data_IF_728087348388
#
_entry.id   IF_728087348388
#
_cell.length_a   1.000
_cell.length_b   1.000
_cell.length_c   1.000
_cell.angle_alpha   90.00
_cell.angle_beta   90.00
_cell.angle_gamma   90.00
#
_symmetry.space_group_name_H-M   'P 1'
#
loop_
_entity.id
_entity.type
_entity.pdbx_description
1 polymer ?
#
# COMPACT_ATOMS: atom_id res chain seq x y z
N UNK A 1 -13.61 8.47 12.70
CA UNK A 1 -13.40 8.45 11.23
C UNK A 1 -14.44 7.65 10.99
N UNK A 2 -14.52 5.96 10.95
CA UNK A 2 -15.44 5.10 10.28
C UNK A 2 -16.46 4.93 10.83
N UNK A 3 -16.71 5.32 12.14
CA UNK A 3 -17.88 5.50 12.75
C UNK A 3 -19.04 7.18 12.20
N UNK A 4 -18.24 7.90 11.38
CA UNK A 4 -18.93 8.69 11.19
C UNK A 4 -19.38 8.53 9.89
N UNK A 5 -18.52 7.64 9.15
CA UNK A 5 -19.39 6.88 7.75
C UNK A 5 -20.11 6.23 8.01
N UNK A 6 -20.30 4.94 9.13
CA UNK A 6 -21.06 4.17 9.73
C UNK A 6 -22.57 4.74 9.78
N UNK A 7 -22.13 5.94 10.52
CA UNK A 7 -23.69 6.73 11.05
C UNK A 7 -24.22 7.77 9.33
N UNK A 8 -23.25 8.03 8.62
CA UNK A 8 -24.13 8.69 7.57
C UNK A 8 -24.56 7.49 6.50
N UNK A 9 -24.10 6.18 6.51
CA UNK A 9 -24.73 5.34 5.89
C UNK A 9 -26.43 4.55 6.32
N UNK A 10 -26.71 4.52 7.47
CA UNK A 10 -27.41 4.65 8.50
C UNK A 10 -28.87 5.48 8.29
N UNK A 11 -28.49 6.97 8.19
CA UNK A 11 -29.46 8.27 7.96
C UNK A 11 -30.08 8.11 6.97
N UNK A 12 -30.01 7.33 5.88
CA UNK A 12 -31.04 6.87 4.66
C UNK A 12 -31.39 8.29 3.81
N UNK A 13 -30.23 9.12 3.20
CA UNK A 13 -30.63 10.27 2.65
C UNK A 13 -31.19 10.03 0.96
N UNK A 14 -31.36 11.58 0.27
CA UNK A 14 -31.80 11.36 -0.69
C UNK A 14 -31.18 10.45 -1.65
N UNK A 15 -31.80 9.62 -3.03
CA UNK A 15 -30.86 8.66 -4.00
C UNK A 15 -30.21 9.67 -4.64
N UNK A 16 -29.72 10.79 -4.68
CA UNK A 16 -29.12 11.62 -5.14
C UNK A 16 -27.36 11.79 -4.30
N UNK A 17 -27.73 11.58 -2.44
CA UNK A 17 -26.69 11.53 -2.09
C UNK A 17 -26.03 10.50 -1.91
N UNK A 18 -26.74 9.00 -2.62
CA UNK A 18 -26.21 8.03 -2.06
C UNK A 18 -25.91 7.54 -4.02
N UNK A 19 -25.64 8.15 -4.10
CA UNK A 19 -24.42 8.26 -5.36
C UNK A 19 -22.94 8.75 -5.56
N UNK A 20 -22.87 9.84 -4.53
CA UNK A 20 -22.04 10.31 -4.05
C UNK A 20 -21.51 10.18 -2.87
N UNK A 21 -19.92 10.37 -2.55
CA UNK A 21 -19.60 10.76 -1.37
C UNK A 21 -18.01 11.04 -1.17
N UNK A 22 -17.85 12.46 -0.22
CA UNK A 22 -16.72 12.83 -0.13
C UNK A 22 -15.94 13.52 1.27
N UNK A 23 -14.61 13.26 1.18
CA UNK A 23 -14.27 13.58 2.58
C UNK A 23 -13.20 14.01 2.31
N UNK A 24 -12.54 15.14 3.38
CA UNK A 24 -11.43 15.69 3.45
C UNK A 24 -11.07 16.04 4.89
N UNK A 25 -9.47 15.46 5.06
CA UNK A 25 -8.85 15.31 6.17
C UNK A 25 -7.93 16.35 6.45
N UNK A 26 -7.99 17.11 7.23
CA UNK A 26 -7.27 18.21 7.42
C UNK A 26 -6.21 18.55 8.18
N UNK A 27 -5.05 19.43 8.55
CA UNK A 27 -4.16 19.75 9.48
C UNK A 27 -4.84 19.75 10.78
N UNK A 28 -4.44 18.96 12.28
CA UNK A 28 -5.17 19.71 13.27
C UNK A 28 -4.60 20.80 14.06
N UNK A 29 -3.41 21.14 13.40
CA UNK A 29 -3.11 23.03 13.67
C UNK A 29 -2.75 23.77 11.80
N UNK A 30 -4.31 23.98 11.45
CA UNK A 30 -4.13 24.92 10.09
C UNK A 30 -3.52 26.01 10.17
N UNK A 31 -2.76 26.20 9.12
CA UNK A 31 -1.99 27.42 9.01
C UNK A 31 -2.65 28.76 8.33
N UNK A 32 -4.28 28.18 7.93
CA UNK A 32 -4.70 29.30 7.27
C UNK A 32 -4.94 29.18 6.29
N UNK A 33 -4.69 28.29 4.94
CA UNK A 33 -3.77 28.40 3.91
C UNK A 33 -4.31 26.95 3.61
N UNK A 34 -5.96 26.81 3.06
CA UNK A 34 -6.41 25.28 2.38
C UNK A 34 -6.07 24.24 1.70
N UNK A 35 -4.87 24.88 1.10
CA UNK A 35 -4.02 23.66 0.31
C UNK A 35 -3.40 23.27 1.12
N UNK A 36 -2.39 23.93 1.94
CA UNK A 36 -1.53 23.46 2.60
C UNK A 36 -1.74 22.66 3.85
N UNK A 37 -3.16 22.50 4.61
CA UNK A 37 -3.74 22.29 5.25
C UNK A 37 -4.20 20.63 4.78
N UNK A 38 -4.79 20.44 3.77
CA UNK A 38 -5.42 19.39 3.48
C UNK A 38 -4.51 18.39 3.02
N UNK A 39 -4.71 17.15 3.88
CA UNK A 39 -3.61 16.06 4.06
C UNK A 39 -4.39 14.88 3.00
N UNK A 40 -5.69 15.02 3.07
CA UNK A 40 -6.08 14.37 1.89
C UNK A 40 -7.78 14.60 1.66
N UNK A 41 -7.62 13.96 0.15
CA UNK A 41 -9.28 15.02 -0.23
C UNK A 41 -9.58 13.90 -0.87
N UNK A 42 -10.83 13.15 -1.06
CA UNK A 42 -11.19 12.02 -1.49
C UNK A 42 -12.62 12.35 -2.19
N UNK A 43 -13.20 11.96 -3.29
CA UNK A 43 -14.24 12.24 -4.00
C UNK A 43 -14.63 11.27 -4.89
N UNK A 44 -16.08 10.65 -4.27
CA UNK A 44 -16.71 9.73 -5.38
C UNK A 44 -17.81 10.04 -6.44
N UNK A 45 -18.08 10.03 -7.35
CA UNK A 45 -18.91 10.30 -8.16
C UNK A 45 -19.77 9.29 -8.62
N UNK A 46 -21.04 9.49 -8.70
CA UNK A 46 -21.71 8.20 -9.75
C UNK A 46 -21.55 6.83 -9.74
N UNK A 47 -21.64 6.53 -8.39
CA UNK A 47 -20.77 5.11 -8.06
C UNK A 47 -22.02 4.67 -7.14
N UNK A 48 -22.69 3.00 -7.25
CA UNK A 48 -23.59 2.32 -6.94
C UNK A 48 -23.58 2.95 -5.12
N UNK A 49 -22.31 2.71 -4.78
CA UNK A 49 -22.21 2.55 -2.79
C UNK A 49 -21.11 3.87 -2.84
N UNK A 50 -21.20 4.64 -3.08
CA UNK A 50 -19.88 5.72 -3.01
C UNK A 50 -19.61 5.90 -1.27
N UNK A 51 -20.45 5.82 -0.41
CA UNK A 51 -19.77 5.52 0.66
C UNK A 51 -18.88 3.99 1.20
N UNK A 52 -19.70 3.04 0.48
CA UNK A 52 -18.27 1.52 0.70
C UNK A 52 -17.01 1.95 -0.14
N UNK A 53 -17.15 2.57 -1.11
CA UNK A 53 -15.91 2.63 -2.60
C UNK A 53 -14.90 3.52 -1.75
N UNK A 54 -15.96 4.84 -0.48
CA UNK A 54 -14.47 5.70 -0.16
C UNK A 54 -13.91 4.96 0.76
N UNK A 55 -14.85 4.39 1.57
CA UNK A 55 -14.09 3.57 2.50
C UNK A 55 -12.48 2.50 2.05
N UNK A 56 -13.32 1.82 1.29
CA UNK A 56 -11.63 1.43 -0.07
C UNK A 56 -10.99 1.53 0.01
N UNK A 57 -10.98 3.44 -0.44
CA UNK A 57 -9.83 4.65 -0.94
C UNK A 57 -9.06 5.26 0.51
N UNK A 58 -10.06 4.82 1.76
CA UNK A 58 -9.13 5.36 2.24
C UNK A 58 -8.50 4.22 3.22
N UNK A 59 -8.53 2.80 3.23
CA UNK A 59 -7.88 1.59 3.02
C UNK A 59 -6.44 1.36 2.48
N UNK A 60 -7.36 1.99 1.45
CA UNK A 60 -5.57 2.12 -0.06
C UNK A 60 -5.00 3.06 0.59
N UNK A 61 -5.10 4.24 0.72
CA UNK A 61 -4.44 5.55 1.21
C UNK A 61 -3.60 5.40 2.26
N UNK A 62 -4.08 4.67 3.22
CA UNK A 62 -3.40 4.42 4.70
C UNK A 62 -2.61 2.82 4.34
N UNK A 63 -2.45 2.37 3.48
CA UNK A 63 -1.73 1.21 2.87
C UNK A 63 -0.48 1.95 2.11
N UNK A 64 -0.61 2.71 1.53
CA UNK A 64 0.70 4.02 1.04
C UNK A 64 1.30 4.66 1.87
N UNK A 65 1.12 4.61 2.77
CA UNK A 65 1.30 6.28 3.80
C UNK A 65 2.14 4.67 4.80
N UNK A 66 1.58 3.23 5.02
CA UNK A 66 2.71 2.58 5.79
C UNK A 66 3.35 2.19 4.37
N UNK A 67 3.58 1.73 3.16
CA UNK A 67 4.52 1.31 2.01
C UNK A 67 5.88 2.58 2.06
N UNK A 68 5.16 3.62 2.21
CA UNK A 68 5.65 4.82 1.99
C UNK A 68 7.22 4.93 3.35
N UNK A 69 6.50 4.32 4.70
CA UNK A 69 7.14 4.62 5.73
C UNK A 69 8.54 2.96 5.61
N UNK A 70 7.53 2.36 5.00
CA UNK A 70 8.97 0.82 4.84
C UNK A 70 9.70 1.36 3.47
N UNK A 71 9.65 1.76 3.00
CA UNK A 71 10.59 2.20 2.20
C UNK A 71 11.28 3.57 2.70
N UNK A 72 10.70 4.24 3.41
CA UNK A 72 11.99 5.02 4.36
C UNK A 72 12.84 4.52 4.70
N UNK A 73 12.73 3.01 5.53
CA UNK A 73 13.16 2.27 6.77
C UNK A 73 14.53 1.43 5.37
N UNK A 74 13.98 1.32 4.20
CA UNK A 74 14.81 0.76 3.43
C UNK A 74 15.62 1.09 3.29
N UNK A 75 15.79 2.73 3.21
CA UNK A 75 16.67 3.69 2.56
C UNK A 75 17.58 3.87 3.53
N UNK A 76 17.35 3.94 5.15
CA UNK A 76 18.12 3.88 6.37
C UNK A 76 18.29 2.81 6.39
N UNK A 77 18.11 1.77 5.86
CA UNK A 77 19.03 0.04 6.36
C UNK A 77 18.57 -0.22 7.78
N UNK A 78 17.00 0.13 8.10
CA UNK A 78 16.44 -0.63 9.13
C UNK A 78 15.61 -1.52 8.68
N UNK A 79 16.03 -2.88 8.03
CA UNK A 79 14.82 -3.70 7.25
C UNK A 79 13.70 -4.21 8.19
N UNK A 80 14.18 -4.90 9.51
CA UNK A 80 13.12 -4.90 10.81
C UNK A 80 12.04 -3.98 10.71
N UNK A 81 12.25 -2.59 10.86
CA UNK A 81 11.30 -1.95 10.96
C UNK A 81 10.52 -1.97 9.20
N UNK A 82 11.20 -1.77 8.05
CA UNK A 82 10.50 -1.98 6.49
C UNK A 82 9.74 -2.84 7.14
N UNK A 83 9.67 -4.10 7.85
CA UNK A 83 9.04 -4.99 7.10
C UNK A 83 8.05 -5.38 8.08
N UNK A 84 7.74 -4.55 8.97
CA UNK A 84 6.34 -4.29 9.90
C UNK A 84 5.80 -3.24 9.30
N UNK A 85 6.24 -2.17 8.37
CA UNK A 85 5.19 -1.36 7.85
C UNK A 85 4.78 -2.16 5.88
N UNK A 86 5.44 -2.40 5.90
CA UNK A 86 5.21 -3.35 4.58
C UNK A 86 4.08 -4.38 5.11
N UNK A 87 4.02 -5.22 6.27
CA UNK A 87 2.87 -5.76 6.66
C UNK A 87 1.92 -5.54 6.49
N UNK A 88 1.48 -4.09 7.62
CA UNK A 88 0.70 -3.28 7.88
C UNK A 88 -0.07 -2.59 6.90
N UNK A 89 0.63 -2.31 5.62
CA UNK A 89 0.40 -2.21 4.51
C UNK A 89 -0.43 -3.22 3.47
N UNK A 90 0.36 -4.32 3.40
CA UNK A 90 -0.75 -5.60 3.05
C UNK A 90 -2.22 -5.94 3.90
N UNK A 91 -1.72 -5.75 5.11
CA UNK A 91 -3.25 -5.74 5.83
C UNK A 91 -4.04 -4.87 5.46
N UNK A 92 -4.06 -3.58 5.29
CA UNK A 92 -4.90 -2.91 4.60
C UNK A 92 -5.57 -2.86 3.28
N UNK A 93 -4.79 -3.40 2.51
CA UNK A 93 -4.73 -3.60 0.92
C UNK A 93 -4.09 -4.82 0.54
N UNK A 94 -4.92 -6.32 1.07
CA UNK A 94 -4.59 -7.18 0.34
C UNK A 94 -4.29 -7.72 -0.62
N UNK A 95 -5.32 -7.08 -1.85
CA UNK A 95 -5.67 -7.28 -2.75
C UNK A 95 -4.37 -6.97 -3.53
N UNK A 96 -3.72 -6.04 -3.02
CA UNK A 96 -2.77 -5.05 -3.80
C UNK A 96 -1.42 -6.77 -3.77
N UNK A 97 -0.85 -7.05 -4.67
CA UNK A 97 0.44 -8.30 -4.67
C UNK A 97 1.87 -6.53 -4.65
N UNK A 98 1.74 -6.05 -4.79
CA UNK A 98 3.16 -4.93 -4.60
C UNK A 98 3.32 -4.53 -3.38
N UNK A 99 2.43 -4.90 -2.40
CA UNK A 99 3.02 -4.51 -1.08
C UNK A 99 3.48 -5.96 -0.37
N UNK A 100 2.77 -7.27 -0.57
CA UNK A 100 3.84 -8.04 -0.12
C UNK A 100 5.52 -8.58 -1.20
N UNK A 101 5.28 -7.67 -2.34
CA UNK A 101 6.26 -8.25 -3.08
C UNK A 101 7.77 -6.85 -2.62
N UNK A 102 7.44 -6.20 -2.17
CA UNK A 102 8.35 -5.31 -1.26
C UNK A 102 8.99 -5.55 -0.10
N UNK A 103 8.02 -6.55 0.35
CA UNK A 103 8.80 -7.15 1.76
C UNK A 103 9.70 -8.03 1.68
N UNK A 104 9.16 -8.83 0.68
CA UNK A 104 10.34 -10.14 0.06
C UNK A 104 11.47 -9.43 -0.30
N UNK A 105 11.44 -8.35 -1.53
CA UNK A 105 12.29 -7.71 -1.29
C UNK A 105 13.34 -7.14 -0.48
N UNK A 106 12.70 -6.61 0.56
CA UNK A 106 13.48 -6.43 2.10
C UNK A 106 13.71 -7.48 2.74
N UNK A 107 13.64 -8.33 2.79
CA UNK A 107 13.90 -9.69 3.08
C UNK A 107 15.40 -10.27 2.71
N UNK A 108 14.94 -9.92 1.14
CA UNK A 108 16.38 -10.33 0.25
C UNK A 108 17.37 -9.70 0.54
N UNK A 109 16.97 -8.54 0.63
CA UNK A 109 18.70 -7.40 1.20
C UNK A 109 19.11 -7.56 2.58
N UNK A 110 18.10 -7.86 3.34
CA UNK A 110 18.39 -7.99 4.30
C UNK A 110 18.98 -9.37 4.86
N UNK A 111 19.32 -10.26 3.98
CA UNK A 111 19.86 -11.47 3.82
C UNK A 111 19.31 -12.70 4.33
N UNK A 112 17.70 -12.43 4.64
CA UNK A 112 17.15 -13.51 4.64
C UNK A 112 16.17 -14.55 3.52
N UNK A 113 16.55 -14.43 2.54
CA UNK A 113 16.20 -15.11 1.04
C UNK A 113 15.22 -15.92 1.36
N UNK A 114 15.54 -17.10 1.96
CA UNK A 114 15.04 -18.36 2.54
C UNK A 114 13.74 -17.82 3.14
N UNK A 115 13.32 -16.73 3.77
CA UNK A 115 12.22 -16.27 4.02
C UNK A 115 11.92 -15.96 2.98
N UNK A 116 12.13 -14.78 2.16
CA UNK A 116 11.67 -14.13 0.93
C UNK A 116 10.91 -15.16 -0.06
N UNK A 117 11.71 -16.16 -0.19
CA UNK A 117 11.38 -17.20 -1.67
C UNK A 117 9.80 -17.37 -1.37
N UNK A 118 9.40 -18.30 -0.29
CA UNK A 118 7.61 -18.44 0.03
C UNK A 118 6.64 -17.13 -0.42
N UNK A 119 7.27 -15.79 0.05
CA UNK A 119 6.44 -14.60 -0.45
C UNK A 119 6.81 -14.10 -2.10
N UNK A 120 8.00 -14.30 -2.60
CA UNK A 120 7.74 -14.06 -4.01
C UNK A 120 7.73 -15.41 -4.73
N UNK A 121 7.12 -16.35 -4.43
CA UNK A 121 6.42 -17.25 -5.38
C UNK A 121 5.01 -16.93 -4.95
N UNK A 122 4.48 -16.82 -3.41
CA UNK A 122 2.89 -16.63 -3.75
C UNK A 122 2.80 -15.20 -4.80
N UNK A 123 3.43 -14.00 -4.33
CA UNK A 123 3.04 -12.81 -5.36
C UNK A 123 3.32 -12.76 -6.87
N UNK A 124 4.35 -13.80 -7.13
CA UNK A 124 4.58 -14.69 -9.09
C UNK A 124 3.14 -14.84 -9.43
N UNK A 125 2.25 -15.81 -8.62
CA UNK A 125 1.26 -16.55 -8.70
C UNK A 125 0.66 -15.82 -8.76
N UNK A 126 0.15 -14.52 -7.94
CA UNK A 126 -1.20 -13.58 -8.24
C UNK A 126 -0.47 -12.44 -8.95
N UNK A 127 0.52 -11.87 -9.56
CA UNK A 127 1.13 -11.04 -10.38
C UNK A 127 2.16 -11.49 -11.08
N UNK A 128 2.55 -11.95 -12.55
CA UNK A 128 3.44 -12.71 -13.19
C UNK A 128 4.57 -12.04 -13.41
N UNK A 129 3.46 -10.16 -13.81
CA UNK A 129 4.42 -9.20 -14.04
C UNK A 129 5.52 -9.24 -13.17
N UNK A 130 5.31 -8.82 -11.51
CA UNK A 130 6.69 -8.49 -10.84
C UNK A 130 7.38 -9.76 -11.13
N UNK A 131 7.65 -11.16 -11.53
CA UNK A 131 8.61 -11.91 -11.97
C UNK A 131 9.27 -11.10 -12.89
N UNK A 132 8.72 -10.85 -13.69
CA UNK A 132 9.64 -10.23 -14.82
C UNK A 132 10.14 -9.02 -14.63
N UNK A 133 9.42 -8.28 -13.36
CA UNK A 133 10.31 -7.01 -13.32
C UNK A 133 11.47 -7.07 -11.97
N UNK A 134 11.30 -8.20 -11.81
CA UNK A 134 12.38 -8.44 -10.58
C UNK A 134 13.58 -8.39 -11.14
N UNK A 135 14.38 -8.74 -12.12
CA UNK A 135 15.79 -8.59 -12.49
C UNK A 135 16.20 -7.43 -12.86
N UNK A 136 15.50 -6.16 -12.75
CA UNK A 136 15.67 -4.51 -13.17
C UNK A 136 15.69 -3.92 -11.85
N UNK A 137 15.67 -4.66 -10.81
CA UNK A 137 15.17 -3.96 -9.23
C UNK A 137 17.27 -4.11 -9.23
N UNK A 138 18.25 -5.17 -9.80
CA UNK A 138 19.35 -5.18 -10.07
C UNK A 138 20.06 -3.82 -10.55
N UNK A 139 19.65 -3.19 -11.05
CA UNK A 139 20.28 -2.16 -12.30
C UNK A 139 19.75 -0.83 -11.72
N UNK A 140 18.48 -1.20 -10.43
CA UNK A 140 18.48 0.41 -9.84
C UNK A 140 18.96 0.05 -8.31
N UNK A 141 19.91 -0.85 -8.08
CA UNK A 141 20.56 -1.15 -6.60
C UNK A 141 19.03 -1.63 -5.66
N UNK A 142 18.04 -2.00 -5.91
CA UNK A 142 17.04 -2.08 -5.16
C UNK A 142 17.32 -3.55 -4.58
N UNK A 143 18.17 -4.51 -5.38
CA UNK A 143 18.42 -5.92 -5.04
C UNK A 143 19.74 -5.98 -5.19
N UNK A 144 20.61 -7.05 -4.43
CA UNK A 144 22.06 -7.22 -4.83
C UNK A 144 22.00 -7.44 -5.76
N UNK A 145 23.41 -7.34 -6.44
CA UNK A 145 23.99 -8.18 -7.49
C UNK A 145 24.40 -8.98 -7.13
N UNK A 146 23.30 -10.02 -7.45
CA UNK A 146 24.20 -12.10 -6.86
C UNK A 146 23.27 -12.45 -7.58
N UNK A 147 24.03 -13.28 -8.62
CA UNK A 147 23.20 -14.19 -9.61
C UNK A 147 22.71 -15.24 -8.91
N UNK A 148 23.45 -15.91 -8.04
CA UNK A 148 22.94 -17.06 -7.44
C UNK A 148 21.16 -16.43 -6.45
N UNK A 149 21.58 -15.45 -5.73
CA UNK A 149 19.96 -14.69 -5.37
C UNK A 149 19.09 -14.57 -6.19
N UNK A 150 19.32 -14.11 -7.73
CA UNK A 150 18.35 -13.60 -8.13
C UNK A 150 17.74 -15.11 -9.17
N UNK A 151 18.62 -16.07 -9.23
CA UNK A 151 18.35 -17.41 -9.67
C UNK A 151 17.37 -17.97 -8.80
N UNK A 152 17.74 -17.97 -7.91
CA UNK A 152 16.61 -18.80 -6.60
C UNK A 152 15.55 -17.79 -6.60
N UNK A 153 15.11 -16.62 -6.67
CA UNK A 153 14.25 -15.95 -6.73
C UNK A 153 13.53 -16.27 -7.95
N UNK A 154 13.87 -15.96 -9.29
CA UNK A 154 13.61 -16.21 -10.10
C UNK A 154 12.99 -17.88 -10.50
N UNK A 155 13.15 -18.79 -9.76
CA UNK A 155 12.87 -20.14 -10.00
C UNK A 155 11.60 -20.30 -9.17
N UNK A 156 11.51 -19.44 -8.31
CA UNK A 156 9.85 -19.04 -7.93
C UNK A 156 8.56 -18.95 -8.74
#
# INVERSE_FOLDING_TARGET
MMAALEAAEAEGGDIRGKQSAAMVIVSGSPSGVDWKDTKLSLRIEDHPTPLIELKRLIRVHRAYQHANMGDHYMETEEIDKALIEYSKAAEYYPENAELPYWSAVALANGGRLEEALPVFQSVFQRNPDLKTMTPRLVKSGLLPDDKSLISKIMNQ
#
